data_IF_715789927817
#
_entry.id   IF_715789927817
#
_cell.length_a   1.000
_cell.length_b   1.000
_cell.length_c   1.000
_cell.angle_alpha   90.00
_cell.angle_beta   90.00
_cell.angle_gamma   90.00
#
_symmetry.space_group_name_H-M   'P 1'
#
loop_
_entity.id
_entity.type
_entity.pdbx_description
1 polymer ?
#
# COMPACT_ATOMS: atom_id res chain seq x y z
N UNK A 1 11.67 -15.96 17.35
CA UNK A 1 11.28 -15.14 18.71
C UNK A 1 10.76 -13.67 18.24
N UNK A 2 9.24 -13.96 18.39
CA UNK A 2 8.88 -12.33 18.50
C UNK A 2 8.83 -11.39 19.70
N UNK A 3 9.60 -10.21 19.14
CA UNK A 3 9.69 -9.57 19.98
C UNK A 3 8.62 -9.00 20.96
N UNK A 4 8.35 -9.15 22.29
CA UNK A 4 7.14 -8.45 23.18
C UNK A 4 7.02 -7.33 23.26
N UNK A 5 6.65 -6.25 22.01
CA UNK A 5 6.38 -5.19 21.81
C UNK A 5 4.88 -5.21 22.60
N UNK A 6 4.51 -5.26 23.22
CA UNK A 6 2.89 -4.86 23.44
C UNK A 6 2.98 -3.78 24.10
N UNK A 7 2.38 -2.86 23.15
CA UNK A 7 2.17 -1.59 23.56
C UNK A 7 0.89 -1.83 24.30
N UNK A 8 1.18 -1.05 25.81
CA UNK A 8 0.38 -1.52 26.75
C UNK A 8 -1.05 -0.46 26.37
N UNK A 9 -1.16 0.69 25.27
CA UNK A 9 -2.03 0.88 24.50
C UNK A 9 -3.00 0.43 23.40
N UNK A 10 -2.35 -0.42 23.02
CA UNK A 10 -2.75 -1.08 21.54
C UNK A 10 -3.82 -2.93 22.26
N UNK A 11 -4.75 -2.25 22.51
CA UNK A 11 -6.14 -3.46 22.77
C UNK A 11 -6.98 -3.37 21.61
N UNK A 12 -6.54 -3.13 20.62
CA UNK A 12 -7.22 -3.36 19.25
C UNK A 12 -7.38 -4.94 18.81
N UNK A 13 -8.14 -5.71 19.39
CA UNK A 13 -8.70 -6.88 19.20
C UNK A 13 -8.25 -7.13 17.25
N UNK A 14 -7.53 -8.06 16.69
CA UNK A 14 -7.59 -8.19 15.10
C UNK A 14 -8.48 -8.42 14.54
N UNK A 15 -9.78 -8.55 15.42
CA UNK A 15 -11.52 -8.82 15.23
C UNK A 15 -12.02 -7.73 15.08
N UNK A 16 -11.44 -6.41 15.19
CA UNK A 16 -12.05 -4.74 14.58
C UNK A 16 -11.56 -4.30 13.35
N UNK A 17 -10.42 -4.89 13.01
CA UNK A 17 -9.93 -4.58 11.83
C UNK A 17 -10.52 -4.61 10.66
N UNK A 18 -10.98 -3.42 9.97
CA UNK A 18 -12.29 -3.03 9.34
C UNK A 18 -11.05 -3.89 8.12
N UNK A 19 -11.33 -4.66 7.29
CA UNK A 19 -11.16 -5.51 6.22
C UNK A 19 -11.64 -4.74 4.77
N UNK A 20 -11.06 -3.77 4.40
CA UNK A 20 -11.64 -2.83 3.49
C UNK A 20 -11.27 -3.30 2.40
N UNK A 21 -12.70 -3.67 1.21
CA UNK A 21 -12.73 -5.04 0.52
C UNK A 21 -12.60 -3.73 -0.98
N UNK A 22 -11.20 -2.82 -1.16
CA UNK A 22 -11.86 -1.35 -1.66
C UNK A 22 -10.69 -1.92 -3.14
N UNK A 23 -9.42 -2.62 -2.90
CA UNK A 23 -8.85 -3.28 -3.73
C UNK A 23 -9.04 -5.07 -3.94
N UNK A 24 -8.58 -5.71 -5.15
CA UNK A 24 -8.31 -7.35 -5.04
C UNK A 24 -7.11 -7.54 -4.15
N UNK A 25 -7.85 -8.35 -3.64
CA UNK A 25 -6.53 -9.30 -2.58
C UNK A 25 -5.48 -9.94 -3.91
N UNK A 26 -3.75 -9.29 -3.56
CA UNK A 26 -3.29 -9.45 -4.49
C UNK A 26 -1.68 -10.14 -3.82
N UNK A 27 -0.61 -10.74 -4.07
CA UNK A 27 0.59 -10.74 -3.65
C UNK A 27 1.62 -10.06 -4.75
N UNK A 28 2.79 -9.93 -4.02
CA UNK A 28 3.88 -8.99 -4.69
C UNK A 28 3.53 -7.97 -5.17
N UNK A 29 2.70 -7.23 -4.47
CA UNK A 29 2.50 -5.82 -4.47
C UNK A 29 3.51 -4.80 -3.71
N UNK A 30 3.87 -3.27 -4.98
CA UNK A 30 4.49 -2.74 -3.78
C UNK A 30 4.21 -1.93 -3.04
N UNK A 31 4.33 -1.59 -1.63
CA UNK A 31 3.25 -0.44 -0.41
C UNK A 31 4.52 0.42 -0.08
N UNK A 32 4.21 1.49 0.22
CA UNK A 32 4.76 2.54 0.42
C UNK A 32 4.19 3.29 1.78
N UNK A 33 4.87 4.12 2.63
CA UNK A 33 4.08 5.05 3.88
C UNK A 33 4.62 6.10 4.17
N UNK A 34 3.84 7.37 4.19
CA UNK A 34 4.30 8.78 4.22
C UNK A 34 3.64 9.24 5.35
N UNK A 35 4.31 10.33 6.22
CA UNK A 35 3.57 11.17 7.17
C UNK A 35 2.96 12.18 6.34
N UNK A 36 1.61 12.36 6.41
CA UNK A 36 0.95 13.35 6.51
C UNK A 36 0.73 14.56 7.11
N UNK A 37 0.95 14.29 8.91
CA UNK A 37 1.16 15.01 9.68
C UNK A 37 1.21 14.09 10.91
N UNK A 38 1.78 14.33 12.28
CA UNK A 38 1.71 13.32 13.58
C UNK A 38 0.85 12.91 13.57
N UNK A 39 0.75 11.40 13.66
CA UNK A 39 -0.10 10.56 13.73
C UNK A 39 -1.15 10.25 12.70
N UNK A 40 -1.23 10.87 11.61
CA UNK A 40 -1.76 10.48 10.29
C UNK A 40 -0.69 10.32 9.56
N UNK A 41 -0.84 8.90 8.70
CA UNK A 41 -0.07 8.58 7.36
C UNK A 41 -0.94 8.39 6.24
N UNK A 42 -0.17 8.24 5.28
CA UNK A 42 -0.46 8.15 3.99
C UNK A 42 -0.20 6.49 3.51
N UNK A 43 -0.79 5.90 3.08
CA UNK A 43 -0.65 4.35 2.71
C UNK A 43 -0.94 4.18 0.86
N UNK A 44 0.13 3.73 0.78
CA UNK A 44 -0.01 3.36 -0.93
C UNK A 44 0.20 1.84 -1.33
N UNK A 45 -0.52 1.53 -1.88
CA UNK A 45 -0.46 0.04 -2.83
C UNK A 45 -0.51 0.06 -4.55
N UNK A 46 0.52 -0.38 -4.72
CA UNK A 46 0.20 -0.40 -6.48
C UNK A 46 1.22 -2.24 -7.05
N UNK A 47 0.71 -2.41 -8.39
CA UNK A 47 1.11 -3.51 -8.78
C UNK A 47 0.88 -5.00 -7.66
N UNK A 48 1.39 -6.17 -7.93
CA UNK A 48 1.31 -6.95 -7.49
C UNK A 48 0.61 -8.02 -8.68
N UNK A 49 0.31 -9.34 -8.00
CA UNK A 49 -0.55 -10.20 -8.75
C UNK A 49 -1.80 -10.72 -7.80
N UNK A 50 -2.83 -10.41 -8.91
CA UNK A 50 -4.50 -10.75 -8.23
C UNK A 50 -4.94 -11.65 -9.16
N UNK A 51 -4.67 -13.01 -8.67
CA UNK A 51 -5.11 -14.34 -9.15
C UNK A 51 -4.31 -14.50 -11.10
N UNK A 52 -5.56 -14.68 -11.50
CA UNK A 52 -4.59 -14.70 -12.55
C UNK A 52 -4.38 -13.26 -13.74
N UNK A 53 -4.35 -12.00 -13.06
CA UNK A 53 -4.16 -10.79 -13.38
C UNK A 53 -2.75 -10.38 -13.03
N UNK A 54 -2.66 -8.96 -13.27
CA UNK A 54 -1.42 -8.03 -12.63
C UNK A 54 -2.13 -6.67 -13.07
N UNK A 55 -2.70 -6.50 -11.38
CA UNK A 55 -2.74 -4.74 -12.00
C UNK A 55 -2.47 -3.88 -12.15
N UNK A 56 -2.77 -2.88 -12.88
CA UNK A 56 -1.73 -1.52 -13.45
C UNK A 56 -2.59 -0.10 -12.12
N UNK A 57 -2.70 -0.59 -11.10
CA UNK A 57 -3.93 0.60 -10.39
C UNK A 57 -3.08 0.58 -9.07
N UNK A 58 -2.80 2.19 -8.64
CA UNK A 58 -2.54 2.94 -7.44
C UNK A 58 -3.64 3.00 -6.43
N UNK A 59 -3.99 2.65 -5.63
CA UNK A 59 -4.09 2.48 -4.41
C UNK A 59 -3.80 3.44 -3.21
N UNK A 60 -4.08 4.54 -2.92
CA UNK A 60 -3.74 5.17 -1.59
C UNK A 60 -4.95 5.40 -0.45
N UNK A 61 -4.57 5.62 0.61
CA UNK A 61 -5.17 6.03 1.80
C UNK A 61 -4.24 7.62 2.54
N UNK A 62 -5.22 7.90 3.16
CA UNK A 62 -4.17 8.99 3.84
C UNK A 62 -4.76 9.76 4.95
N UNK A 63 -5.29 8.39 5.48
CA UNK A 63 -6.18 8.59 6.96
C UNK A 63 -5.76 7.32 7.49
N UNK A 64 -4.76 6.66 7.75
CA UNK A 64 -4.33 5.61 8.27
C UNK A 64 -4.26 4.29 8.04
N UNK A 65 -5.45 3.86 6.40
CA UNK A 65 -5.48 3.06 6.00
C UNK A 65 -7.62 2.67 6.34
N UNK A 66 -7.93 3.70 6.55
CA UNK A 66 -9.55 4.03 7.48
C UNK A 66 -10.12 3.91 5.94
N UNK A 67 -9.86 5.24 4.85
CA UNK A 67 -10.91 4.62 3.51
C UNK A 67 -9.41 4.85 2.48
N UNK A 68 -9.92 4.33 1.25
CA UNK A 68 -8.83 4.15 0.55
C UNK A 68 -9.53 4.75 -1.30
N UNK A 69 -9.09 5.24 -2.05
CA UNK A 69 -9.08 5.73 -3.36
C UNK A 69 -8.44 4.97 -4.10
N UNK A 70 -8.27 5.14 -5.56
CA UNK A 70 -8.01 5.07 -6.92
C UNK A 70 -7.48 6.26 -7.37
N UNK A 71 -6.12 6.06 -6.94
CA UNK A 71 -4.92 7.44 -7.87
C UNK A 71 -5.03 7.15 -9.25
N UNK A 72 -5.05 6.00 -9.81
CA UNK A 72 -4.90 5.29 -11.47
C UNK A 72 -5.23 4.17 -11.06
N UNK A 73 -5.68 4.00 -12.39
CA UNK A 73 -6.27 2.56 -12.82
C UNK A 73 -5.67 2.03 -13.77
N UNK A 74 -4.83 2.57 -14.42
CA UNK A 74 -4.28 2.14 -15.52
C UNK A 74 -2.81 2.98 -15.79
N UNK A 75 -1.10 2.33 -14.99
CA UNK A 75 -0.42 3.03 -14.98
C UNK A 75 0.44 2.72 -15.91
N UNK A 76 1.36 3.97 -16.48
CA UNK A 76 1.92 4.23 -17.26
C UNK A 76 3.18 3.25 -18.13
N UNK A 77 3.50 2.80 -16.58
CA UNK A 77 4.31 1.75 -16.38
C UNK A 77 4.21 0.28 -16.57
N UNK A 78 3.22 -0.37 -16.75
CA UNK A 78 2.05 -0.97 -17.02
C UNK A 78 1.93 -2.36 -15.86
N UNK A 79 2.07 -3.62 -15.57
CA UNK A 79 2.11 -4.25 -14.87
C UNK A 79 3.25 -4.94 -13.95
N UNK A 80 3.45 -4.72 -12.87
CA UNK A 80 4.79 -4.61 -12.38
C UNK A 80 4.56 -5.98 -11.31
N UNK A 81 4.79 -6.64 -11.10
CA UNK A 81 5.55 -7.55 -9.63
C UNK A 81 6.73 -7.57 -9.24
N UNK A 82 6.51 -7.42 -7.53
CA UNK A 82 7.56 -7.49 -6.66
C UNK A 82 8.33 -5.69 -6.96
N UNK A 83 7.46 -4.79 -7.05
CA UNK A 83 8.22 -3.27 -7.47
C UNK A 83 8.77 -2.84 -6.19
N UNK A 84 9.92 -1.84 -6.19
CA UNK A 84 10.45 -1.31 -5.16
C UNK A 84 9.33 -0.04 -5.14
N UNK A 85 8.24 0.12 -3.91
CA UNK A 85 8.11 1.44 -3.99
C UNK A 85 8.27 2.36 -2.95
N UNK A 86 8.38 3.80 -3.12
CA UNK A 86 8.76 4.79 -2.34
C UNK A 86 7.96 6.05 -2.00
N UNK A 87 7.66 6.60 -0.96
CA UNK A 87 7.43 7.88 -0.62
C UNK A 87 8.46 9.15 -0.72
N UNK A 88 8.42 9.76 -1.05
CA UNK A 88 9.48 11.17 -1.26
C UNK A 88 8.93 11.66 0.27
N UNK A 89 10.69 12.11 0.97
CA UNK A 89 10.66 12.53 2.45
C UNK A 89 10.32 13.80 2.10
N UNK A 90 8.68 14.50 3.33
CA UNK A 90 8.35 15.46 3.46
C UNK A 90 7.51 15.66 2.03
N UNK A 91 7.12 14.65 1.08
CA UNK A 91 6.59 15.03 -0.17
C UNK A 91 5.36 13.46 -0.09
N UNK A 92 4.63 13.45 0.68
CA UNK A 92 3.89 11.72 0.90
C UNK A 92 3.17 11.73 -0.47
N UNK A 93 2.83 12.71 -1.15
CA UNK A 93 2.35 12.60 -2.52
C UNK A 93 2.80 12.32 -3.91
N UNK A 94 4.26 12.39 -3.62
CA UNK A 94 4.94 11.64 -4.76
C UNK A 94 5.64 10.45 -4.09
N UNK A 95 5.90 9.43 -5.01
CA UNK A 95 5.80 8.61 -5.04
C UNK A 95 7.32 7.81 -5.85
N UNK A 96 8.02 6.65 -5.48
CA UNK A 96 9.57 6.59 -6.49
C UNK A 96 9.23 5.07 -6.40
N UNK A 97 8.62 4.63 -8.07
CA UNK A 97 8.99 2.85 -8.31
C UNK A 97 9.86 2.49 -8.83
N UNK A 98 10.64 1.54 -8.63
CA UNK A 98 11.85 1.29 -8.89
C UNK A 98 11.78 -0.21 -8.98
N UNK A 99 12.71 -0.96 -9.95
CA UNK A 99 12.80 -2.23 -10.08
C UNK A 99 11.20 -2.95 -10.61
N UNK A 100 11.22 -4.31 -10.20
CA UNK A 100 10.07 -4.96 -10.56
C UNK A 100 10.08 -5.54 -11.76
N UNK A 101 9.26 -6.96 -11.89
CA UNK A 101 9.24 -7.32 -13.18
C UNK A 101 7.85 -6.91 -13.68
N UNK A 102 8.24 -7.21 -15.13
CA UNK A 102 7.44 -6.86 -15.91
C UNK A 102 6.83 -8.05 -16.42
N UNK A 103 5.13 -8.29 -16.82
CA UNK A 103 4.97 -9.05 -17.70
C UNK A 103 4.31 -8.23 -18.72
N UNK A 104 5.23 -8.39 -19.60
CA UNK A 104 4.74 -8.03 -21.06
C UNK A 104 3.76 -9.21 -21.98
#
# INVERSE_FOLDING_TARGET
EVSPHLDPARTEDWASVAVSTKWSGRERFGTAVGTVQPGRMALYVCGGRAGHGCPEDVWASDDNGGSWYCMCQHTPFGCRLDPGLLCVPGHYEQLVLCGGWSVV
#
